data_IF_791679621403
#
_entry.id   IF_791679621403
#
_cell.length_a   1.000
_cell.length_b   1.000
_cell.length_c   1.000
_cell.angle_alpha   90.00
_cell.angle_beta   90.00
_cell.angle_gamma   90.00
#
_symmetry.space_group_name_H-M   'P 1'
#
loop_
_entity.id
_entity.type
_entity.pdbx_description
1 polymer ?
2 non-polymer ?
3 non-polymer ?
4 water ?
#
# COMPACT_ATOMS: atom_id res chain seq x y z
N UNK A 2 20.65 -5.99 26.35
CA UNK A 2 19.31 -6.63 26.30
C UNK A 2 19.22 -7.59 25.15
N UNK A 3 18.70 -8.78 25.47
CA UNK A 3 18.56 -9.83 24.47
C UNK A 3 17.76 -9.42 23.26
N UNK A 4 16.72 -8.59 23.43
CA UNK A 4 15.90 -8.26 22.30
C UNK A 4 16.61 -7.44 21.21
N UNK A 5 17.71 -6.77 21.57
CA UNK A 5 18.47 -6.04 20.56
C UNK A 5 19.75 -6.74 20.09
N UNK A 6 20.10 -7.89 20.70
CA UNK A 6 21.31 -8.64 20.38
C UNK A 6 21.01 -9.64 19.29
N UNK A 7 21.59 -9.40 18.12
CA UNK A 7 21.41 -10.18 16.88
C UNK A 7 22.78 -10.60 16.30
N UNK A 8 22.83 -11.78 15.70
CA UNK A 8 24.09 -12.23 15.05
C UNK A 8 24.56 -11.31 13.93
N UNK A 9 25.86 -11.22 13.70
CA UNK A 9 26.40 -10.36 12.61
C UNK A 9 26.24 -11.06 11.25
N UNK A 10 26.26 -12.38 11.28
CA UNK A 10 26.10 -13.15 10.05
C UNK A 10 25.47 -14.50 10.34
N UNK A 11 24.98 -15.14 9.28
CA UNK A 11 24.37 -16.46 9.36
C UNK A 11 24.99 -17.36 8.33
N UNK A 12 24.58 -18.63 8.38
CA UNK A 12 24.92 -19.60 7.33
C UNK A 12 23.69 -20.03 6.52
N UNK A 13 23.87 -20.27 5.22
CA UNK A 13 22.72 -20.47 4.38
C UNK A 13 22.55 -21.79 3.62
N UNK A 14 23.61 -22.47 3.28
CA UNK A 14 23.35 -23.55 2.31
C UNK A 14 23.22 -24.90 3.02
N UNK A 15 22.53 -24.84 4.15
CA UNK A 15 22.28 -25.97 5.05
C UNK A 15 20.80 -26.47 5.04
N UNK A 16 20.61 -27.72 5.42
CA UNK A 16 19.27 -28.31 5.40
C UNK A 16 18.20 -27.55 6.18
N UNK A 17 18.47 -27.04 7.39
CA UNK A 17 17.39 -26.32 8.10
C UNK A 17 16.85 -25.08 7.34
N UNK A 18 17.75 -24.28 6.77
CA UNK A 18 17.42 -23.07 5.98
C UNK A 18 16.56 -23.50 4.78
N UNK A 19 17.10 -24.47 4.05
CA UNK A 19 16.44 -24.88 2.81
C UNK A 19 15.07 -25.43 3.07
N UNK A 20 14.93 -26.35 4.02
CA UNK A 20 13.61 -26.98 4.33
C UNK A 20 12.60 -26.01 4.90
N UNK A 21 13.04 -25.09 5.75
CA UNK A 21 12.14 -24.08 6.30
C UNK A 21 11.50 -23.25 5.15
N UNK A 22 12.40 -22.70 4.30
CA UNK A 22 11.83 -21.87 3.22
C UNK A 22 11.12 -22.68 2.19
N UNK A 23 11.46 -23.96 2.02
CA UNK A 23 10.75 -24.80 1.03
C UNK A 23 9.29 -24.97 1.48
N UNK A 24 9.11 -25.22 2.79
CA UNK A 24 7.73 -25.41 3.28
C UNK A 24 6.91 -24.13 3.08
N UNK A 25 7.54 -22.97 3.33
CA UNK A 25 6.83 -21.69 3.09
C UNK A 25 6.54 -21.47 1.61
N UNK A 26 7.52 -21.71 0.76
CA UNK A 26 7.33 -21.60 -0.69
C UNK A 26 6.15 -22.44 -1.17
N UNK A 27 6.09 -23.71 -0.78
CA UNK A 27 5.03 -24.59 -1.21
C UNK A 27 3.69 -24.09 -0.68
N UNK A 28 3.63 -23.62 0.54
CA UNK A 28 2.38 -23.10 1.04
C UNK A 28 1.91 -21.84 0.31
N UNK A 29 2.84 -20.94 -0.02
CA UNK A 29 2.50 -19.65 -0.62
C UNK A 29 2.22 -19.80 -2.14
N UNK A 30 2.63 -20.91 -2.74
CA UNK A 30 2.41 -21.21 -4.15
C UNK A 30 0.96 -21.63 -4.33
N UNK A 31 0.09 -20.63 -4.24
CA UNK A 31 -1.36 -20.84 -4.27
C UNK A 31 -1.81 -21.71 -5.45
N UNK A 32 -1.35 -21.43 -6.66
CA UNK A 32 -1.81 -22.17 -7.85
C UNK A 32 -1.00 -23.42 -8.11
N UNK A 33 -0.08 -23.72 -7.19
CA UNK A 33 0.71 -24.95 -7.23
C UNK A 33 1.58 -25.15 -8.46
N UNK A 34 1.94 -24.07 -9.15
CA UNK A 34 2.68 -24.23 -10.42
C UNK A 34 4.22 -24.25 -10.26
N UNK A 35 4.70 -24.28 -9.02
CA UNK A 35 6.12 -24.39 -8.78
C UNK A 35 6.88 -23.08 -8.93
N UNK A 36 6.16 -21.97 -9.06
CA UNK A 36 6.73 -20.64 -9.13
C UNK A 36 5.98 -19.78 -8.17
N UNK A 37 6.66 -18.84 -7.51
CA UNK A 37 6.01 -17.97 -6.59
C UNK A 37 5.98 -16.55 -7.19
N UNK A 38 4.93 -15.81 -6.89
CA UNK A 38 4.87 -14.40 -7.31
C UNK A 38 4.59 -13.50 -6.11
N UNK A 39 4.92 -12.21 -6.23
CA UNK A 39 4.54 -11.30 -5.16
C UNK A 39 3.01 -11.28 -4.96
N UNK A 40 2.23 -11.53 -6.03
CA UNK A 40 0.76 -11.57 -5.91
C UNK A 40 0.36 -12.66 -4.89
N UNK A 41 0.92 -13.85 -5.08
CA UNK A 41 0.66 -15.00 -4.17
C UNK A 41 1.12 -14.70 -2.73
N UNK A 42 2.35 -14.18 -2.58
CA UNK A 42 2.86 -13.82 -1.26
C UNK A 42 1.96 -12.78 -0.56
N UNK A 43 1.56 -11.67 -1.22
CA UNK A 43 0.76 -10.67 -0.57
C UNK A 43 -0.63 -11.22 -0.21
N UNK A 44 -1.17 -12.09 -1.07
CA UNK A 44 -2.47 -12.71 -0.82
C UNK A 44 -2.45 -13.50 0.47
N UNK A 45 -1.39 -14.29 0.67
CA UNK A 45 -1.35 -15.17 1.85
C UNK A 45 -0.80 -14.49 3.09
N UNK A 46 0.23 -13.70 2.89
CA UNK A 46 0.97 -13.13 4.00
C UNK A 46 0.35 -11.80 4.48
N UNK A 47 -0.46 -11.15 3.64
CA UNK A 47 -1.05 -9.88 4.05
C UNK A 47 -2.57 -9.91 3.93
N UNK A 48 -3.16 -10.14 2.76
CA UNK A 48 -4.65 -10.09 2.67
C UNK A 48 -5.35 -11.02 3.70
N UNK A 49 -5.01 -12.32 3.67
CA UNK A 49 -5.70 -13.33 4.48
C UNK A 49 -5.38 -13.09 5.97
N UNK A 50 -4.14 -12.79 6.30
CA UNK A 50 -3.79 -12.59 7.71
C UNK A 50 -4.47 -11.33 8.27
N UNK A 51 -4.43 -10.19 7.58
CA UNK A 51 -5.05 -9.00 8.10
C UNK A 51 -6.56 -9.17 8.22
N UNK A 52 -7.20 -9.89 7.29
CA UNK A 52 -8.65 -10.21 7.39
C UNK A 52 -8.94 -11.06 8.64
N UNK A 53 -8.14 -12.11 8.82
CA UNK A 53 -8.30 -12.95 10.03
C UNK A 53 -8.14 -12.12 11.33
N UNK A 54 -7.18 -11.18 11.36
CA UNK A 54 -6.93 -10.36 12.56
C UNK A 54 -7.87 -9.15 12.67
N UNK A 55 -8.77 -8.98 11.69
CA UNK A 55 -9.74 -7.85 11.68
C UNK A 55 -9.02 -6.50 11.76
N UNK A 56 -7.93 -6.39 10.98
CA UNK A 56 -7.20 -5.13 10.87
C UNK A 56 -8.07 -4.06 10.19
N UNK A 57 -7.85 -2.81 10.55
CA UNK A 57 -8.53 -1.68 9.87
C UNK A 57 -7.96 -1.45 8.47
N UNK A 58 -8.67 -0.67 7.62
CA UNK A 58 -8.03 -0.40 6.31
C UNK A 58 -6.65 0.26 6.41
N UNK A 59 -6.45 1.23 7.28
CA UNK A 59 -5.13 1.82 7.39
C UNK A 59 -4.09 0.84 7.84
N UNK A 60 -4.44 0.03 8.85
CA UNK A 60 -3.50 -1.02 9.27
C UNK A 60 -3.17 -2.01 8.18
N UNK A 61 -4.17 -2.36 7.37
CA UNK A 61 -3.97 -3.32 6.27
C UNK A 61 -3.09 -2.73 5.18
N UNK A 62 -3.32 -1.46 4.80
CA UNK A 62 -2.44 -0.80 3.81
C UNK A 62 -1.00 -0.78 4.33
N UNK A 63 -0.84 -0.38 5.56
CA UNK A 63 0.48 -0.28 6.10
C UNK A 63 1.20 -1.61 6.08
N UNK A 64 0.49 -2.63 6.49
CA UNK A 64 0.99 -3.97 6.52
C UNK A 64 1.41 -4.46 5.14
N UNK A 65 0.51 -4.23 4.20
CA UNK A 65 0.80 -4.64 2.82
C UNK A 65 2.03 -3.94 2.25
N UNK A 66 2.19 -2.63 2.51
CA UNK A 66 3.30 -1.88 1.98
C UNK A 66 4.61 -2.46 2.60
N UNK A 67 4.58 -2.83 3.88
CA UNK A 67 5.76 -3.48 4.50
C UNK A 67 6.10 -4.85 3.95
N UNK A 68 5.08 -5.66 3.68
CA UNK A 68 5.25 -6.97 3.06
C UNK A 68 5.83 -6.81 1.66
N UNK A 69 5.27 -5.89 0.86
CA UNK A 69 5.80 -5.64 -0.46
C UNK A 69 7.27 -5.23 -0.37
N UNK A 70 7.65 -4.30 0.50
CA UNK A 70 9.05 -3.93 0.58
C UNK A 70 9.96 -5.10 0.94
N UNK A 71 9.50 -5.87 1.93
CA UNK A 71 10.27 -7.02 2.41
C UNK A 71 10.53 -8.01 1.29
N UNK A 72 9.50 -8.41 0.56
CA UNK A 72 9.70 -9.40 -0.46
C UNK A 72 10.32 -8.89 -1.75
N UNK A 73 10.17 -7.59 -2.00
CA UNK A 73 10.97 -6.98 -3.06
C UNK A 73 12.46 -7.08 -2.69
N UNK A 74 12.77 -7.03 -1.40
CA UNK A 74 14.12 -7.28 -0.97
C UNK A 74 14.69 -8.65 -1.26
N UNK A 75 13.79 -9.63 -1.46
CA UNK A 75 14.14 -11.00 -1.90
C UNK A 75 14.07 -11.16 -3.42
N UNK A 76 13.82 -10.08 -4.15
CA UNK A 76 13.75 -10.20 -5.60
C UNK A 76 12.36 -10.49 -6.19
N UNK A 77 11.30 -10.42 -5.36
CA UNK A 77 9.95 -10.64 -5.87
C UNK A 77 9.36 -9.39 -6.52
N UNK A 78 8.39 -9.60 -7.42
CA UNK A 78 7.67 -8.49 -8.00
C UNK A 78 6.31 -8.98 -8.48
N UNK A 79 5.32 -8.08 -8.46
CA UNK A 79 4.03 -8.51 -9.04
C UNK A 79 4.18 -8.99 -10.48
N UNK A 80 3.57 -10.12 -10.78
CA UNK A 80 3.58 -10.74 -12.10
C UNK A 80 4.85 -11.46 -12.47
N UNK A 81 5.83 -11.50 -11.56
CA UNK A 81 7.12 -12.13 -11.86
C UNK A 81 7.16 -13.51 -11.24
N UNK A 82 7.21 -14.53 -12.09
CA UNK A 82 7.16 -15.90 -11.54
C UNK A 82 8.54 -16.38 -11.21
N UNK A 83 8.76 -16.77 -9.96
CA UNK A 83 10.14 -17.15 -9.56
C UNK A 83 10.17 -18.55 -8.96
N UNK A 84 11.11 -19.38 -9.44
CA UNK A 84 11.28 -20.76 -8.97
C UNK A 84 12.01 -20.78 -7.62
N UNK A 85 11.91 -21.93 -6.95
CA UNK A 85 12.43 -22.00 -5.58
C UNK A 85 13.96 -21.66 -5.42
N UNK A 86 14.84 -22.17 -6.31
CA UNK A 86 16.26 -21.85 -6.10
C UNK A 86 16.49 -20.32 -6.17
N UNK A 87 15.87 -19.62 -7.12
CA UNK A 87 16.07 -18.17 -7.17
C UNK A 87 15.42 -17.45 -6.00
N UNK A 88 14.31 -18.00 -5.51
CA UNK A 88 13.68 -17.50 -4.29
C UNK A 88 14.67 -17.56 -3.09
N UNK A 89 15.31 -18.72 -2.93
CA UNK A 89 16.35 -18.95 -1.90
C UNK A 89 17.50 -17.96 -2.05
N UNK A 90 17.99 -17.76 -3.29
CA UNK A 90 19.07 -16.76 -3.54
C UNK A 90 18.63 -15.41 -2.97
N UNK A 91 17.39 -15.01 -3.28
CA UNK A 91 16.87 -13.74 -2.80
C UNK A 91 16.84 -13.63 -1.29
N UNK A 92 16.35 -14.68 -0.63
CA UNK A 92 16.30 -14.67 0.85
C UNK A 92 17.70 -14.58 1.43
N UNK A 93 18.68 -15.26 0.83
CA UNK A 93 20.09 -15.15 1.29
C UNK A 93 20.58 -13.70 1.22
N UNK A 94 20.36 -13.05 0.09
CA UNK A 94 20.69 -11.61 -0.07
C UNK A 94 19.99 -10.72 0.97
N UNK A 95 18.70 -10.97 1.20
CA UNK A 95 17.91 -10.16 2.12
C UNK A 95 18.47 -10.32 3.54
N UNK A 96 18.59 -11.55 4.03
CA UNK A 96 19.02 -11.79 5.39
C UNK A 96 20.41 -11.22 5.61
N UNK A 97 21.32 -11.45 4.65
CA UNK A 97 22.71 -10.93 4.77
C UNK A 97 22.70 -9.39 4.93
N UNK A 98 21.99 -8.76 4.03
CA UNK A 98 21.88 -7.31 3.98
C UNK A 98 21.27 -6.73 5.28
N UNK A 99 20.21 -7.37 5.76
CA UNK A 99 19.47 -6.90 6.93
C UNK A 99 20.29 -7.06 8.20
N UNK A 100 21.01 -8.18 8.34
CA UNK A 100 21.87 -8.33 9.53
C UNK A 100 22.98 -7.26 9.53
N UNK A 101 23.54 -6.95 8.38
CA UNK A 101 24.50 -5.83 8.31
C UNK A 101 23.88 -4.49 8.68
N UNK A 102 22.68 -4.19 8.18
CA UNK A 102 21.95 -2.96 8.53
C UNK A 102 21.76 -2.88 10.05
N UNK A 103 21.40 -4.00 10.67
CA UNK A 103 21.10 -3.98 12.11
C UNK A 103 22.37 -3.59 12.87
N UNK A 104 23.50 -4.20 12.47
CA UNK A 104 24.78 -3.95 13.14
C UNK A 104 25.30 -2.52 12.95
N UNK A 105 24.80 -1.85 11.92
CA UNK A 105 25.18 -0.48 11.58
C UNK A 105 24.15 0.56 11.97
N UNK A 106 23.12 0.17 12.74
CA UNK A 106 22.02 1.04 13.11
C UNK A 106 21.31 1.69 11.93
N UNK A 107 21.12 0.93 10.85
CA UNK A 107 20.27 1.34 9.73
C UNK A 107 18.92 0.62 9.84
N UNK A 108 17.84 1.27 9.42
CA UNK A 108 16.50 0.69 9.52
C UNK A 108 16.42 -0.61 8.70
N UNK A 109 15.74 -1.61 9.26
CA UNK A 109 15.53 -2.85 8.54
C UNK A 109 14.06 -3.06 8.12
N UNK A 110 13.91 -3.79 7.02
CA UNK A 110 12.57 -4.16 6.53
C UNK A 110 11.82 -5.03 7.53
N UNK A 111 12.57 -5.94 8.21
CA UNK A 111 11.91 -6.86 9.13
C UNK A 111 11.36 -6.10 10.34
N UNK A 112 12.09 -5.08 10.81
CA UNK A 112 11.59 -4.30 11.96
C UNK A 112 10.38 -3.46 11.57
N UNK A 113 10.39 -2.91 10.35
CA UNK A 113 9.19 -2.16 9.91
C UNK A 113 7.94 -3.05 9.80
N UNK A 114 8.15 -4.26 9.29
CA UNK A 114 7.05 -5.22 9.22
C UNK A 114 6.54 -5.56 10.62
N UNK A 115 7.47 -5.78 11.56
CA UNK A 115 7.11 -6.01 12.95
C UNK A 115 6.23 -4.90 13.51
N UNK A 116 6.54 -3.67 13.24
CA UNK A 116 5.74 -2.54 13.67
C UNK A 116 4.31 -2.67 13.17
N UNK A 117 4.18 -2.98 11.86
CA UNK A 117 2.81 -3.09 11.31
C UNK A 117 1.94 -4.20 11.90
N UNK A 118 2.59 -5.36 12.15
CA UNK A 118 1.88 -6.47 12.77
C UNK A 118 1.56 -6.16 14.25
N UNK A 119 2.54 -5.61 14.98
CA UNK A 119 2.37 -5.25 16.38
C UNK A 119 1.15 -4.33 16.56
N UNK A 120 1.06 -3.33 15.67
CA UNK A 120 -0.06 -2.38 15.78
C UNK A 120 -1.37 -3.12 15.65
N UNK A 121 -1.44 -4.09 14.74
CA UNK A 121 -2.67 -4.86 14.64
C UNK A 121 -2.99 -5.72 15.89
N UNK A 122 -1.97 -6.39 16.42
CA UNK A 122 -2.20 -7.21 17.60
C UNK A 122 -2.60 -6.41 18.83
N UNK A 123 -2.08 -5.19 18.91
CA UNK A 123 -2.26 -4.34 20.10
C UNK A 123 -3.67 -3.66 20.05
N UNK A 124 -4.69 -4.49 20.24
CA UNK A 124 -6.09 -4.07 20.00
C UNK A 124 -6.50 -2.98 20.94
N UNK A 125 -5.92 -2.93 22.14
CA UNK A 125 -6.36 -1.88 23.07
C UNK A 125 -5.43 -0.66 23.03
N UNK A 126 -4.42 -0.67 22.18
CA UNK A 126 -3.50 0.44 22.00
C UNK A 126 -2.64 0.71 23.22
N UNK A 127 -2.40 -0.31 24.03
CA UNK A 127 -1.69 -0.09 25.31
C UNK A 127 -0.18 0.08 25.12
N UNK A 128 0.34 -0.37 23.99
CA UNK A 128 1.76 -0.34 23.66
C UNK A 128 2.48 -1.59 24.04
N UNK A 129 1.72 -2.56 24.55
CA UNK A 129 2.25 -3.93 24.76
C UNK A 129 1.18 -4.94 24.39
N UNK A 130 1.62 -6.14 24.03
CA UNK A 130 0.72 -7.24 23.78
C UNK A 130 0.63 -8.13 25.02
N UNK A 131 -0.59 -8.28 25.50
CA UNK A 131 -0.86 -9.15 26.64
C UNK A 131 -1.27 -10.54 26.15
N UNK A 132 -1.27 -11.53 27.05
CA UNK A 132 -1.49 -12.92 26.59
C UNK A 132 -2.86 -13.02 25.85
N UNK A 133 -3.86 -12.29 26.32
CA UNK A 133 -5.21 -12.35 25.67
C UNK A 133 -5.20 -11.80 24.21
N UNK A 134 -4.25 -10.93 23.85
CA UNK A 134 -4.11 -10.40 22.50
C UNK A 134 -3.28 -11.35 21.59
N UNK A 135 -2.54 -12.27 22.16
CA UNK A 135 -1.61 -13.06 21.39
C UNK A 135 -2.30 -14.17 20.59
N UNK A 136 -1.64 -14.60 19.55
CA UNK A 136 -2.16 -15.61 18.66
C UNK A 136 -1.12 -16.57 18.17
N UNK A 137 -1.55 -17.76 17.77
CA UNK A 137 -0.62 -18.74 17.19
C UNK A 137 -0.39 -18.41 15.73
N UNK A 138 0.87 -18.16 15.36
CA UNK A 138 1.14 -17.65 14.00
C UNK A 138 0.72 -18.68 12.94
N UNK A 139 0.93 -19.94 13.27
CA UNK A 139 0.61 -21.07 12.36
C UNK A 139 -0.87 -21.16 12.12
N UNK A 140 -1.64 -20.76 13.12
CA UNK A 140 -3.08 -20.83 13.01
C UNK A 140 -3.67 -19.63 12.24
N UNK A 141 -3.19 -18.41 12.51
CA UNK A 141 -3.74 -17.25 11.85
C UNK A 141 -3.30 -17.25 10.39
N UNK A 142 -2.20 -17.94 10.09
CA UNK A 142 -1.75 -17.95 8.69
C UNK A 142 -2.32 -19.14 7.94
N UNK A 143 -2.80 -20.14 8.67
CA UNK A 143 -3.39 -21.30 8.08
C UNK A 143 -2.39 -22.40 7.75
N UNK A 144 -1.09 -22.20 8.00
CA UNK A 144 -0.13 -23.24 7.60
C UNK A 144 -0.11 -24.38 8.65
N UNK A 145 -0.50 -24.06 9.90
CA UNK A 145 -0.61 -25.08 10.98
C UNK A 145 -1.93 -24.85 11.70
N UNK A 146 -3.04 -25.28 11.08
CA UNK A 146 -4.33 -24.86 11.62
C UNK A 146 -4.62 -25.46 13.01
N UNK A 147 -3.86 -26.47 13.40
CA UNK A 147 -4.02 -27.11 14.72
C UNK A 147 -3.06 -26.61 15.79
N UNK A 148 -2.37 -25.52 15.51
CA UNK A 148 -1.42 -25.00 16.48
C UNK A 148 -2.17 -24.35 17.65
N UNK A 149 -1.85 -24.75 18.87
CA UNK A 149 -2.47 -24.08 20.02
C UNK A 149 -1.50 -23.85 21.18
N UNK A 150 -0.20 -23.79 20.91
CA UNK A 150 0.70 -23.49 22.02
C UNK A 150 0.95 -21.99 22.16
N UNK A 151 -0.15 -21.20 22.18
CA UNK A 151 0.00 -19.73 22.24
C UNK A 151 0.79 -19.33 23.46
N UNK A 152 0.46 -19.93 24.61
CA UNK A 152 1.10 -19.41 25.82
C UNK A 152 2.61 -19.73 25.81
N UNK A 153 3.01 -20.92 25.34
CA UNK A 153 4.45 -21.23 25.26
C UNK A 153 5.20 -20.27 24.38
N UNK A 154 4.68 -19.97 23.18
CA UNK A 154 5.41 -19.05 22.29
C UNK A 154 5.43 -17.61 22.86
N UNK A 155 4.36 -17.26 23.57
CA UNK A 155 4.26 -15.96 24.26
C UNK A 155 5.38 -15.82 25.28
N UNK A 156 5.52 -16.85 26.11
CA UNK A 156 6.54 -16.86 27.16
C UNK A 156 7.94 -16.80 26.55
N UNK A 157 8.18 -17.52 25.47
CA UNK A 157 9.51 -17.48 24.83
C UNK A 157 9.77 -16.11 24.16
N UNK A 158 8.73 -15.46 23.62
CA UNK A 158 8.89 -14.13 23.06
C UNK A 158 9.21 -13.09 24.14
N UNK A 159 8.68 -13.30 25.35
CA UNK A 159 8.82 -12.36 26.46
C UNK A 159 10.21 -12.48 27.08
N UNK A 160 11.23 -11.94 26.38
CA UNK A 160 12.65 -12.11 26.82
C UNK A 160 12.94 -11.52 28.21
N UNK A 161 12.28 -10.43 28.60
CA UNK A 161 12.53 -9.85 29.92
C UNK A 161 11.51 -10.28 31.00
N UNK A 162 10.67 -11.30 30.66
CA UNK A 162 9.68 -11.88 31.57
C UNK A 162 8.83 -10.76 32.25
N UNK A 163 8.47 -9.74 31.46
CA UNK A 163 7.64 -8.64 31.99
C UNK A 163 6.19 -9.08 32.09
N UNK A 164 5.86 -10.17 31.41
CA UNK A 164 4.48 -10.63 31.32
C UNK A 164 3.70 -10.07 30.15
N UNK A 165 4.38 -9.32 29.29
CA UNK A 165 3.78 -8.78 28.06
C UNK A 165 4.84 -8.56 27.02
N UNK A 166 4.42 -8.34 25.77
CA UNK A 166 5.38 -8.23 24.67
C UNK A 166 5.48 -6.81 24.14
N UNK A 167 6.70 -6.34 23.91
CA UNK A 167 6.86 -5.14 23.15
C UNK A 167 7.28 -5.42 21.70
N UNK A 168 7.29 -4.39 20.85
CA UNK A 168 7.50 -4.60 19.43
C UNK A 168 8.91 -5.10 19.18
N UNK A 169 9.86 -4.68 20.00
CA UNK A 169 11.23 -5.16 19.81
C UNK A 169 11.31 -6.66 20.15
N UNK A 170 10.58 -7.14 21.16
CA UNK A 170 10.57 -8.59 21.43
C UNK A 170 9.96 -9.38 20.29
N UNK A 171 8.80 -8.92 19.80
CA UNK A 171 8.16 -9.58 18.66
C UNK A 171 9.09 -9.69 17.48
N UNK A 172 9.75 -8.57 17.16
CA UNK A 172 10.62 -8.52 16.00
C UNK A 172 11.82 -9.45 16.22
N UNK A 173 12.40 -9.47 17.43
CA UNK A 173 13.58 -10.32 17.70
C UNK A 173 13.22 -11.82 17.48
N UNK A 174 12.06 -12.26 17.97
CA UNK A 174 11.65 -13.66 17.78
C UNK A 174 11.38 -13.96 16.27
N UNK A 175 10.76 -13.02 15.57
CA UNK A 175 10.53 -13.19 14.13
C UNK A 175 11.85 -13.33 13.34
N UNK A 176 12.79 -12.42 13.61
CA UNK A 176 14.10 -12.42 12.96
C UNK A 176 14.81 -13.71 13.33
N UNK A 177 14.66 -14.16 14.57
CA UNK A 177 15.26 -15.42 15.01
C UNK A 177 14.76 -16.59 14.21
N UNK A 178 13.49 -16.59 13.86
CA UNK A 178 12.96 -17.70 13.11
C UNK A 178 13.40 -17.64 11.65
N UNK A 179 13.39 -16.44 11.05
CA UNK A 179 13.57 -16.36 9.59
C UNK A 179 14.97 -15.99 9.07
N UNK A 180 15.77 -15.26 9.86
CA UNK A 180 17.13 -14.88 9.41
C UNK A 180 18.20 -15.76 10.03
N UNK A 181 18.13 -15.97 11.36
CA UNK A 181 19.24 -16.65 12.01
C UNK A 181 18.94 -18.09 12.47
N UNK A 182 17.70 -18.54 12.29
CA UNK A 182 17.22 -19.91 12.58
C UNK A 182 17.60 -20.37 14.01
N UNK A 183 17.35 -19.48 14.98
CA UNK A 183 17.61 -19.78 16.38
C UNK A 183 16.82 -20.97 16.87
N UNK A 184 17.52 -22.01 17.38
CA UNK A 184 16.77 -23.18 17.82
C UNK A 184 15.68 -22.88 18.84
N UNK A 185 15.82 -21.86 19.68
CA UNK A 185 14.79 -21.54 20.66
C UNK A 185 13.47 -21.10 20.03
N UNK A 186 13.52 -20.67 18.76
CA UNK A 186 12.29 -20.21 18.12
C UNK A 186 11.64 -21.33 17.31
N UNK A 187 12.24 -22.52 17.28
CA UNK A 187 11.66 -23.61 16.49
C UNK A 187 10.24 -23.90 17.00
N UNK A 188 9.31 -24.20 16.09
CA UNK A 188 7.93 -24.48 16.46
C UNK A 188 7.02 -23.25 16.42
N UNK A 189 7.61 -22.07 16.22
CA UNK A 189 6.84 -20.81 16.26
C UNK A 189 5.66 -20.80 15.33
N UNK A 190 5.78 -21.50 14.22
CA UNK A 190 4.69 -21.52 13.22
C UNK A 190 3.95 -22.86 13.21
N UNK A 191 4.16 -23.66 14.24
CA UNK A 191 3.48 -24.95 14.37
C UNK A 191 4.11 -26.03 13.50
N UNK A 192 3.45 -27.18 13.41
CA UNK A 192 4.05 -28.34 12.72
C UNK A 192 4.20 -28.19 11.19
N UNK A 193 3.55 -27.17 10.62
CA UNK A 193 3.60 -26.97 9.17
C UNK A 193 4.90 -26.35 8.67
N UNK A 194 5.76 -25.93 9.60
CA UNK A 194 7.03 -25.31 9.20
C UNK A 194 8.16 -25.84 10.08
N UNK A 195 9.05 -26.66 9.49
CA UNK A 195 10.24 -27.13 10.22
C UNK A 195 11.27 -26.01 10.44
N UNK B 2 -3.58 -6.98 -1.85
CA UNK B 2 -4.86 -6.49 -2.42
C UNK B 2 -4.60 -5.36 -3.40
N UNK B 3 -5.27 -5.41 -4.58
CA UNK B 3 -4.98 -4.34 -5.58
C UNK B 3 -5.22 -2.92 -5.07
N UNK B 4 -6.22 -2.74 -4.19
CA UNK B 4 -6.56 -1.40 -3.72
C UNK B 4 -5.42 -0.75 -2.91
N UNK B 5 -4.47 -1.58 -2.41
CA UNK B 5 -3.31 -1.01 -1.68
C UNK B 5 -2.01 -1.16 -2.47
N UNK B 6 -2.03 -1.75 -3.67
CA UNK B 6 -0.85 -2.00 -4.46
C UNK B 6 -0.60 -0.91 -5.52
N UNK B 7 0.47 -0.15 -5.30
CA UNK B 7 0.86 1.00 -6.17
C UNK B 7 2.26 0.77 -6.70
N UNK B 8 2.52 1.07 -7.99
CA UNK B 8 3.85 0.91 -8.59
C UNK B 8 4.93 1.82 -7.96
N UNK B 9 6.16 1.36 -7.97
CA UNK B 9 7.28 2.11 -7.42
C UNK B 9 7.75 3.21 -8.36
N UNK B 10 7.44 3.02 -9.63
CA UNK B 10 7.93 3.92 -10.65
C UNK B 10 6.93 4.22 -11.76
N UNK B 11 7.30 5.20 -12.55
CA UNK B 11 6.46 5.69 -13.61
C UNK B 11 7.22 5.55 -14.90
N UNK B 12 6.55 5.59 -16.05
CA UNK B 12 7.31 5.81 -17.30
C UNK B 12 6.81 7.13 -17.85
N UNK B 13 7.56 8.18 -17.52
CA UNK B 13 7.19 9.53 -17.86
C UNK B 13 7.43 9.71 -19.33
N UNK B 14 8.23 8.84 -19.93
CA UNK B 14 8.53 9.05 -21.33
C UNK B 14 7.58 8.19 -22.17
N UNK B 15 6.38 7.96 -21.66
CA UNK B 15 5.41 7.23 -22.43
C UNK B 15 4.58 8.35 -22.98
N UNK B 16 4.38 8.34 -24.30
CA UNK B 16 3.63 9.39 -24.97
C UNK B 16 2.29 9.58 -24.28
N UNK B 17 1.75 8.48 -23.78
CA UNK B 17 0.43 8.53 -23.18
C UNK B 17 0.42 9.51 -22.00
N UNK B 18 1.52 9.55 -21.29
CA UNK B 18 1.56 10.36 -20.11
C UNK B 18 1.62 11.84 -20.41
N UNK B 19 2.43 12.20 -21.38
CA UNK B 19 2.53 13.54 -21.87
C UNK B 19 1.16 13.94 -22.41
N UNK B 20 0.54 13.09 -23.23
CA UNK B 20 -0.73 13.48 -23.81
C UNK B 20 -1.91 13.62 -22.79
N UNK B 21 -1.95 12.76 -21.75
CA UNK B 21 -2.98 12.88 -20.68
C UNK B 21 -2.88 14.24 -20.03
N UNK B 22 -1.63 14.54 -19.62
CA UNK B 22 -1.48 15.85 -18.95
C UNK B 22 -1.64 17.06 -19.91
N UNK B 23 -1.38 16.95 -21.20
CA UNK B 23 -1.60 18.05 -22.13
C UNK B 23 -3.09 18.29 -22.25
N UNK B 24 -3.87 17.19 -22.33
CA UNK B 24 -5.32 17.41 -22.45
C UNK B 24 -5.90 18.15 -21.25
N UNK B 25 -5.40 17.76 -20.07
CA UNK B 25 -5.85 18.46 -18.84
C UNK B 25 -5.37 19.91 -18.78
N UNK B 26 -4.11 20.15 -19.11
CA UNK B 26 -3.56 21.52 -19.20
C UNK B 26 -4.42 22.42 -20.06
N UNK B 27 -4.74 21.96 -21.28
CA UNK B 27 -5.56 22.75 -22.21
C UNK B 27 -6.98 22.97 -21.62
N UNK B 28 -7.53 21.95 -20.98
CA UNK B 28 -8.86 22.09 -20.39
C UNK B 28 -8.87 23.13 -19.25
N UNK B 29 -7.82 23.11 -18.43
CA UNK B 29 -7.77 23.99 -17.23
C UNK B 29 -7.33 25.39 -17.57
N UNK B 30 -6.77 25.58 -18.77
CA UNK B 30 -6.31 26.86 -19.30
C UNK B 30 -7.54 27.66 -19.75
N UNK B 31 -8.23 28.20 -18.76
CA UNK B 31 -9.52 28.90 -18.95
C UNK B 31 -9.46 29.95 -20.02
N UNK B 32 -8.45 30.83 -19.99
CA UNK B 32 -8.35 31.90 -21.02
C UNK B 32 -7.58 31.49 -22.31
N UNK B 33 -7.18 30.23 -22.47
CA UNK B 33 -6.55 29.76 -23.71
C UNK B 33 -5.22 30.40 -24.09
N UNK B 34 -4.49 30.94 -23.12
CA UNK B 34 -3.25 31.65 -23.44
C UNK B 34 -1.98 30.79 -23.41
N UNK B 35 -2.15 29.47 -23.20
CA UNK B 35 -1.03 28.52 -23.24
C UNK B 35 -0.19 28.53 -21.99
N UNK B 36 -0.74 29.15 -20.95
CA UNK B 36 -0.15 29.19 -19.62
C UNK B 36 -1.23 28.83 -18.62
N UNK B 37 -0.85 28.15 -17.56
CA UNK B 37 -1.81 27.79 -16.51
C UNK B 37 -1.42 28.46 -15.17
N UNK B 38 -2.42 28.81 -14.36
CA UNK B 38 -2.18 29.35 -13.02
C UNK B 38 -2.93 28.56 -11.99
N UNK B 39 -2.47 28.63 -10.75
CA UNK B 39 -3.21 27.99 -9.68
C UNK B 39 -4.63 28.56 -9.61
N UNK B 40 -4.83 29.83 -9.99
CA UNK B 40 -6.19 30.42 -10.00
C UNK B 40 -7.12 29.64 -10.93
N UNK B 41 -6.62 29.38 -12.14
CA UNK B 41 -7.39 28.64 -13.13
C UNK B 41 -7.67 27.20 -12.66
N UNK B 42 -6.64 26.54 -12.14
CA UNK B 42 -6.78 25.16 -11.65
C UNK B 42 -7.82 25.10 -10.52
N UNK B 43 -7.72 25.96 -9.50
CA UNK B 43 -8.70 25.93 -8.41
C UNK B 43 -10.10 26.27 -8.92
N UNK B 44 -10.25 27.24 -9.83
CA UNK B 44 -11.56 27.53 -10.38
C UNK B 44 -12.21 26.28 -11.08
N UNK B 45 -11.46 25.59 -11.94
CA UNK B 45 -12.09 24.49 -12.67
C UNK B 45 -12.12 23.15 -11.91
N UNK B 46 -11.06 22.85 -11.18
CA UNK B 46 -10.87 21.54 -10.54
C UNK B 46 -11.45 21.55 -9.14
N UNK B 47 -11.73 22.72 -8.56
CA UNK B 47 -12.32 22.73 -7.24
C UNK B 47 -13.65 23.52 -7.21
N UNK B 48 -13.67 24.81 -7.55
CA UNK B 48 -14.91 25.59 -7.41
C UNK B 48 -16.04 24.94 -8.23
N UNK B 49 -15.75 24.74 -9.51
CA UNK B 49 -16.80 24.24 -10.40
C UNK B 49 -17.25 22.84 -10.02
N UNK B 50 -16.31 21.98 -9.69
CA UNK B 50 -16.63 20.61 -9.34
C UNK B 50 -17.43 20.55 -8.06
N UNK B 51 -17.00 21.25 -7.01
CA UNK B 51 -17.76 21.20 -5.76
C UNK B 51 -19.16 21.77 -5.96
N UNK B 52 -19.30 22.81 -6.80
CA UNK B 52 -20.62 23.33 -7.12
C UNK B 52 -21.51 22.29 -7.83
N UNK B 53 -20.97 21.62 -8.85
CA UNK B 53 -21.73 20.58 -9.56
C UNK B 53 -22.21 19.49 -8.64
N UNK B 54 -21.33 19.07 -7.73
CA UNK B 54 -21.63 17.99 -6.78
C UNK B 54 -22.40 18.43 -5.51
N UNK B 55 -22.70 19.71 -5.40
CA UNK B 55 -23.45 20.26 -4.28
C UNK B 55 -22.76 19.95 -2.94
N UNK B 56 -21.45 20.10 -2.91
CA UNK B 56 -20.70 19.98 -1.65
C UNK B 56 -21.12 21.05 -0.69
N UNK B 57 -21.02 20.74 0.62
CA UNK B 57 -21.26 21.72 1.67
C UNK B 57 -20.09 22.71 1.72
N UNK B 58 -20.28 23.84 2.41
CA UNK B 58 -19.12 24.75 2.58
C UNK B 58 -17.92 24.07 3.27
N UNK B 59 -18.11 23.25 4.30
CA UNK B 59 -16.97 22.61 4.97
C UNK B 59 -16.24 21.66 3.97
N UNK B 60 -17.01 20.87 3.21
CA UNK B 60 -16.45 20.02 2.18
C UNK B 60 -15.70 20.76 1.05
N UNK B 61 -16.24 21.89 0.64
CA UNK B 61 -15.64 22.73 -0.39
C UNK B 61 -14.32 23.30 0.12
N UNK B 62 -14.31 23.83 1.34
CA UNK B 62 -13.05 24.31 1.91
C UNK B 62 -11.98 23.19 1.96
N UNK B 63 -12.35 22.01 2.47
CA UNK B 63 -11.38 20.94 2.59
C UNK B 63 -10.81 20.58 1.20
N UNK B 64 -11.73 20.43 0.24
CA UNK B 64 -11.37 20.09 -1.14
C UNK B 64 -10.42 21.15 -1.74
N UNK B 65 -10.73 22.45 -1.58
CA UNK B 65 -9.87 23.50 -2.11
C UNK B 65 -8.51 23.45 -1.50
N UNK B 66 -8.43 23.29 -0.18
CA UNK B 66 -7.11 23.26 0.48
C UNK B 66 -6.29 22.05 0.00
N UNK B 67 -6.94 20.90 -0.23
CA UNK B 67 -6.23 19.73 -0.82
C UNK B 67 -5.71 19.98 -2.22
N UNK B 68 -6.52 20.62 -3.05
CA UNK B 68 -6.16 20.97 -4.41
C UNK B 68 -5.00 21.99 -4.40
N UNK B 69 -5.08 23.02 -3.55
CA UNK B 69 -3.98 23.95 -3.42
C UNK B 69 -2.71 23.21 -3.04
N UNK B 70 -2.76 22.33 -2.04
CA UNK B 70 -1.54 21.61 -1.60
C UNK B 70 -0.97 20.73 -2.73
N UNK B 71 -1.85 20.00 -3.41
CA UNK B 71 -1.44 19.11 -4.48
C UNK B 71 -0.76 19.89 -5.60
N UNK B 72 -1.38 20.97 -6.09
CA UNK B 72 -0.80 21.64 -7.23
C UNK B 72 0.38 22.55 -6.85
N UNK B 73 0.46 23.01 -5.60
CA UNK B 73 1.70 23.63 -5.11
C UNK B 73 2.83 22.59 -5.12
N UNK B 74 2.50 21.31 -4.92
CA UNK B 74 3.46 20.22 -5.05
C UNK B 74 3.95 20.08 -6.49
N UNK B 75 3.18 20.56 -7.46
CA UNK B 75 3.56 20.56 -8.88
C UNK B 75 4.21 21.87 -9.27
N UNK B 76 4.47 22.75 -8.31
CA UNK B 76 5.08 24.04 -8.60
C UNK B 76 4.15 25.18 -8.99
N UNK B 77 2.84 24.99 -8.78
CA UNK B 77 1.87 26.02 -9.11
C UNK B 77 1.75 27.04 -7.98
N UNK B 78 1.31 28.23 -8.34
CA UNK B 78 1.03 29.25 -7.31
C UNK B 78 0.07 30.23 -7.87
N UNK B 79 -0.72 30.83 -6.97
CA UNK B 79 -1.65 31.86 -7.40
C UNK B 79 -0.89 33.00 -8.05
N UNK B 80 -1.37 33.43 -9.20
CA UNK B 80 -0.77 34.54 -9.94
C UNK B 80 0.48 34.19 -10.73
N UNK B 81 0.90 32.94 -10.74
CA UNK B 81 2.12 32.54 -11.48
C UNK B 81 1.72 31.76 -12.74
N UNK B 82 2.02 32.31 -13.91
CA UNK B 82 1.67 31.65 -15.19
C UNK B 82 2.76 30.71 -15.61
N UNK B 83 2.39 29.45 -15.86
CA UNK B 83 3.40 28.44 -16.16
C UNK B 83 3.06 27.72 -17.46
N UNK B 84 4.04 27.58 -18.35
CA UNK B 84 3.82 26.91 -19.63
C UNK B 84 3.88 25.39 -19.46
N UNK B 85 3.47 24.67 -20.52
CA UNK B 85 3.33 23.24 -20.40
C UNK B 85 4.60 22.46 -20.03
N UNK B 86 5.77 22.75 -20.64
CA UNK B 86 6.94 21.94 -20.24
C UNK B 86 7.23 22.01 -18.74
N UNK B 87 7.14 23.22 -18.19
CA UNK B 87 7.40 23.36 -16.75
C UNK B 87 6.27 22.70 -15.92
N UNK B 88 5.05 22.86 -16.37
CA UNK B 88 3.89 22.18 -15.74
C UNK B 88 4.09 20.65 -15.66
N UNK B 89 4.47 20.06 -16.81
CA UNK B 89 4.75 18.62 -16.88
C UNK B 89 5.88 18.22 -15.94
N UNK B 90 6.95 19.02 -15.96
CA UNK B 90 8.06 18.75 -15.07
C UNK B 90 7.63 18.72 -13.60
N UNK B 91 6.76 19.67 -13.20
CA UNK B 91 6.20 19.70 -11.87
C UNK B 91 5.47 18.43 -11.53
N UNK B 92 4.66 17.95 -12.47
CA UNK B 92 3.97 16.67 -12.24
C UNK B 92 4.94 15.51 -12.10
N UNK B 93 5.99 15.52 -12.89
CA UNK B 93 7.02 14.46 -12.79
C UNK B 93 7.62 14.44 -11.39
N UNK B 94 8.03 15.61 -10.90
CA UNK B 94 8.55 15.69 -9.52
C UNK B 94 7.58 15.22 -8.48
N UNK B 95 6.35 15.69 -8.59
CA UNK B 95 5.31 15.34 -7.62
C UNK B 95 5.07 13.85 -7.63
N UNK B 96 4.89 13.26 -8.80
CA UNK B 96 4.56 11.83 -8.91
C UNK B 96 5.69 11.01 -8.34
N UNK B 97 6.93 11.36 -8.70
CA UNK B 97 8.10 10.63 -8.17
C UNK B 97 8.15 10.67 -6.64
N UNK B 98 8.00 11.88 -6.10
CA UNK B 98 8.01 12.12 -4.66
C UNK B 98 6.89 11.32 -3.94
N UNK B 99 5.71 11.35 -4.52
CA UNK B 99 4.54 10.72 -3.91
C UNK B 99 4.63 9.23 -3.93
N UNK B 100 5.13 8.65 -5.02
CA UNK B 100 5.29 7.17 -5.10
C UNK B 100 6.30 6.75 -4.05
N UNK B 101 7.35 7.57 -3.85
CA UNK B 101 8.28 7.21 -2.78
C UNK B 101 7.63 7.26 -1.40
N UNK B 102 6.84 8.32 -1.12
CA UNK B 102 6.10 8.40 0.14
C UNK B 102 5.22 7.19 0.34
N UNK B 103 4.52 6.74 -0.72
CA UNK B 103 3.61 5.62 -0.60
C UNK B 103 4.38 4.37 -0.19
N UNK B 104 5.50 4.15 -0.87
CA UNK B 104 6.29 2.91 -0.62
C UNK B 104 6.85 2.87 0.81
N UNK B 105 6.93 4.01 1.47
CA UNK B 105 7.42 4.18 2.83
C UNK B 105 6.35 4.43 3.90
N UNK B 106 5.07 4.24 3.54
CA UNK B 106 3.96 4.49 4.43
C UNK B 106 3.92 5.90 4.99
N UNK B 107 4.28 6.89 4.16
CA UNK B 107 4.12 8.29 4.52
C UNK B 107 2.88 8.84 3.80
N UNK B 108 2.17 9.80 4.43
CA UNK B 108 0.92 10.35 3.83
C UNK B 108 1.16 11.01 2.48
N UNK B 109 0.24 10.86 1.54
CA UNK B 109 0.39 11.51 0.22
C UNK B 109 -0.69 12.60 -0.01
N UNK B 110 -0.32 13.58 -0.82
CA UNK B 110 -1.25 14.68 -1.21
C UNK B 110 -2.38 14.10 -2.04
N UNK B 111 -2.06 13.11 -2.87
CA UNK B 111 -3.12 12.56 -3.71
C UNK B 111 -4.16 11.80 -2.88
N UNK B 112 -3.74 11.07 -1.83
CA UNK B 112 -4.73 10.37 -1.01
C UNK B 112 -5.58 11.38 -0.20
N UNK B 113 -4.99 12.46 0.31
CA UNK B 113 -5.78 13.48 1.04
C UNK B 113 -6.85 14.12 0.12
N UNK B 114 -6.45 14.41 -1.14
CA UNK B 114 -7.40 14.92 -2.13
C UNK B 114 -8.53 13.89 -2.34
N UNK B 115 -8.15 12.61 -2.53
CA UNK B 115 -9.14 11.55 -2.60
C UNK B 115 -10.09 11.49 -1.41
N UNK B 116 -9.61 11.60 -0.17
CA UNK B 116 -10.51 11.60 1.00
C UNK B 116 -11.56 12.72 0.86
N UNK B 117 -11.10 13.93 0.45
CA UNK B 117 -12.06 15.05 0.36
C UNK B 117 -13.19 14.83 -0.70
N UNK B 118 -12.77 14.24 -1.84
CA UNK B 118 -13.74 13.93 -2.91
C UNK B 118 -14.70 12.78 -2.49
N UNK B 119 -14.15 11.73 -1.89
CA UNK B 119 -14.95 10.61 -1.43
C UNK B 119 -16.02 11.08 -0.47
N UNK B 120 -15.65 11.97 0.48
CA UNK B 120 -16.64 12.47 1.40
C UNK B 120 -17.78 13.20 0.69
N UNK B 121 -17.46 13.96 -0.38
CA UNK B 121 -18.52 14.57 -1.17
C UNK B 121 -19.42 13.55 -1.90
N UNK B 122 -18.81 12.55 -2.54
CA UNK B 122 -19.62 11.52 -3.25
C UNK B 122 -20.52 10.71 -2.32
N UNK B 123 -20.02 10.45 -1.11
CA UNK B 123 -20.70 9.57 -0.15
C UNK B 123 -21.78 10.35 0.60
N UNK B 124 -22.86 10.65 -0.13
CA UNK B 124 -23.90 11.56 0.32
C UNK B 124 -24.62 11.06 1.58
N UNK B 125 -24.75 9.75 1.75
CA UNK B 125 -25.46 9.23 2.91
C UNK B 125 -24.50 8.83 4.03
N UNK B 126 -23.21 9.09 3.85
CA UNK B 126 -22.23 8.82 4.89
C UNK B 126 -22.03 7.35 5.26
N UNK B 127 -22.29 6.45 4.31
CA UNK B 127 -22.21 5.01 4.55
C UNK B 127 -20.79 4.43 4.60
N UNK B 128 -19.82 5.17 4.07
CA UNK B 128 -18.44 4.77 4.00
C UNK B 128 -18.17 4.03 2.69
N UNK B 129 -19.20 3.99 1.84
CA UNK B 129 -19.07 3.41 0.50
C UNK B 129 -19.86 4.23 -0.49
N UNK B 130 -19.39 4.21 -1.73
CA UNK B 130 -20.08 4.83 -2.84
C UNK B 130 -20.82 3.73 -3.57
N UNK B 131 -22.14 3.87 -3.67
CA UNK B 131 -22.98 2.93 -4.40
C UNK B 131 -23.14 3.45 -5.83
N UNK B 132 -23.65 2.60 -6.73
CA UNK B 132 -23.72 3.01 -8.11
C UNK B 132 -24.56 4.29 -8.30
N UNK B 133 -25.62 4.43 -7.50
CA UNK B 133 -26.48 5.62 -7.60
C UNK B 133 -25.74 6.89 -7.18
N UNK B 134 -24.72 6.76 -6.31
CA UNK B 134 -23.91 7.91 -5.87
C UNK B 134 -22.84 8.25 -6.90
N UNK B 135 -22.47 7.28 -7.72
CA UNK B 135 -21.37 7.45 -8.66
C UNK B 135 -21.80 8.34 -9.86
N UNK B 136 -20.76 9.00 -10.40
CA UNK B 136 -20.78 10.09 -11.42
C UNK B 136 -19.70 9.89 -12.45
N UNK B 137 -20.03 10.31 -13.68
CA UNK B 137 -19.07 10.25 -14.78
C UNK B 137 -18.14 11.45 -14.61
N UNK B 138 -16.84 11.17 -14.42
CA UNK B 138 -15.87 12.22 -14.11
C UNK B 138 -15.75 13.20 -15.27
N UNK B 139 -15.77 12.64 -16.49
CA UNK B 139 -15.62 13.44 -17.69
C UNK B 139 -16.78 14.38 -17.76
N UNK B 140 -17.95 13.93 -17.29
CA UNK B 140 -19.17 14.73 -17.38
C UNK B 140 -19.36 15.79 -16.27
N UNK B 141 -19.06 15.45 -15.02
CA UNK B 141 -19.21 16.42 -13.95
C UNK B 141 -18.14 17.46 -14.20
N UNK B 142 -17.04 17.08 -14.86
CA UNK B 142 -16.02 18.10 -15.05
C UNK B 142 -16.21 18.89 -16.34
N UNK B 143 -16.96 18.33 -17.29
CA UNK B 143 -17.24 19.02 -18.52
C UNK B 143 -16.19 18.76 -19.60
N UNK B 144 -15.17 17.93 -19.29
CA UNK B 144 -14.10 17.71 -20.28
C UNK B 144 -14.57 16.67 -21.32
N UNK B 145 -15.51 15.80 -20.89
CA UNK B 145 -16.20 14.84 -21.77
C UNK B 145 -17.70 14.90 -21.45
N UNK B 146 -18.40 15.95 -21.95
CA UNK B 146 -19.79 16.14 -21.53
C UNK B 146 -20.70 15.00 -22.05
N UNK B 147 -20.18 14.18 -22.97
CA UNK B 147 -20.96 13.03 -23.48
C UNK B 147 -20.57 11.71 -22.80
N UNK B 148 -19.80 11.77 -21.72
CA UNK B 148 -19.48 10.50 -21.03
C UNK B 148 -20.69 10.01 -20.20
N UNK B 149 -21.14 8.77 -20.47
CA UNK B 149 -22.21 8.13 -19.67
C UNK B 149 -22.06 6.61 -19.46
N UNK B 150 -20.81 6.11 -19.55
CA UNK B 150 -20.47 4.71 -19.24
C UNK B 150 -20.13 4.62 -17.75
N UNK B 151 -21.04 5.15 -16.95
CA UNK B 151 -20.88 5.17 -15.52
C UNK B 151 -20.72 3.82 -14.89
N UNK B 152 -21.55 2.88 -15.33
CA UNK B 152 -21.51 1.60 -14.67
C UNK B 152 -20.18 0.91 -14.98
N UNK B 153 -19.67 1.04 -16.22
CA UNK B 153 -18.36 0.42 -16.50
C UNK B 153 -17.23 0.99 -15.63
N UNK B 154 -17.12 2.32 -15.52
CA UNK B 154 -16.02 2.85 -14.73
C UNK B 154 -16.21 2.49 -13.25
N UNK B 155 -17.47 2.43 -12.81
CA UNK B 155 -17.76 2.04 -11.43
C UNK B 155 -17.26 0.62 -11.17
N UNK B 156 -17.61 -0.29 -12.04
CA UNK B 156 -17.18 -1.69 -11.89
C UNK B 156 -15.67 -1.83 -11.98
N UNK B 157 -15.05 -1.09 -12.89
CA UNK B 157 -13.59 -1.15 -12.92
C UNK B 157 -12.94 -0.60 -11.67
N UNK B 158 -13.57 0.39 -11.02
CA UNK B 158 -13.05 0.90 -9.76
C UNK B 158 -13.16 -0.15 -8.64
N UNK B 159 -14.24 -0.91 -8.71
CA UNK B 159 -14.63 -1.85 -7.66
C UNK B 159 -13.70 -3.07 -7.69
N UNK B 160 -12.49 -2.86 -7.21
CA UNK B 160 -11.43 -3.84 -7.30
C UNK B 160 -11.75 -5.15 -6.61
N UNK B 161 -12.51 -5.09 -5.51
CA UNK B 161 -12.83 -6.34 -4.81
C UNK B 161 -14.24 -6.92 -5.15
N UNK B 162 -14.90 -6.39 -6.19
CA UNK B 162 -16.22 -6.86 -6.57
C UNK B 162 -17.32 -6.86 -5.48
N UNK B 163 -17.21 -5.94 -4.53
CA UNK B 163 -18.18 -5.87 -3.41
C UNK B 163 -19.47 -5.23 -3.85
N UNK B 164 -19.46 -4.62 -5.03
CA UNK B 164 -20.62 -3.90 -5.54
C UNK B 164 -20.69 -2.41 -5.11
N UNK B 165 -19.68 -1.95 -4.38
CA UNK B 165 -19.59 -0.56 -3.95
C UNK B 165 -18.16 -0.16 -3.81
N UNK B 166 -17.90 1.13 -3.71
CA UNK B 166 -16.50 1.61 -3.70
C UNK B 166 -16.07 2.10 -2.35
N UNK B 167 -14.89 1.68 -1.89
CA UNK B 167 -14.38 2.30 -0.67
C UNK B 167 -13.30 3.33 -1.00
N UNK B 168 -12.89 4.13 -0.03
CA UNK B 168 -11.99 5.25 -0.39
C UNK B 168 -10.65 4.77 -0.89
N UNK B 169 -10.17 3.62 -0.43
CA UNK B 169 -8.90 3.06 -0.93
C UNK B 169 -9.03 2.67 -2.41
N UNK B 170 -10.18 2.08 -2.80
CA UNK B 170 -10.37 1.73 -4.23
C UNK B 170 -10.35 2.98 -5.11
N UNK B 171 -11.13 3.96 -4.69
CA UNK B 171 -11.29 5.17 -5.48
C UNK B 171 -9.97 5.89 -5.62
N UNK B 172 -9.25 6.04 -4.53
CA UNK B 172 -7.96 6.71 -4.54
C UNK B 172 -6.95 5.96 -5.38
N UNK B 173 -7.08 4.64 -5.30
CA UNK B 173 -6.13 3.76 -5.97
C UNK B 173 -6.08 4.02 -7.40
N UNK B 174 -7.28 3.96 -7.93
CA UNK B 174 -7.51 4.15 -9.33
C UNK B 174 -7.22 5.58 -9.84
N UNK B 175 -7.58 6.59 -9.02
CA UNK B 175 -7.21 7.96 -9.39
C UNK B 175 -5.66 8.10 -9.58
N UNK B 176 -4.91 7.55 -8.65
CA UNK B 176 -3.45 7.56 -8.67
C UNK B 176 -3.00 6.75 -9.88
N UNK B 177 -3.65 5.62 -10.14
CA UNK B 177 -3.32 4.81 -11.32
C UNK B 177 -3.47 5.57 -12.64
N UNK B 178 -4.47 6.43 -12.75
CA UNK B 178 -4.69 7.19 -13.97
C UNK B 178 -3.65 8.31 -14.13
N UNK B 179 -3.37 9.01 -13.04
CA UNK B 179 -2.58 10.27 -13.17
C UNK B 179 -1.08 10.14 -12.84
N UNK B 180 -0.69 9.17 -11.98
CA UNK B 180 0.72 8.98 -11.65
C UNK B 180 1.36 7.85 -12.45
N UNK B 181 0.76 6.66 -12.46
CA UNK B 181 1.51 5.52 -13.00
C UNK B 181 1.02 4.99 -14.35
N UNK B 182 -0.05 5.56 -14.90
CA UNK B 182 -0.58 5.19 -16.19
C UNK B 182 -0.87 3.69 -16.20
N UNK B 183 -1.30 3.22 -15.04
CA UNK B 183 -1.58 1.79 -14.77
C UNK B 183 -2.77 1.41 -15.66
N UNK B 184 -2.62 0.43 -16.59
CA UNK B 184 -3.70 0.01 -17.48
C UNK B 184 -4.93 -0.45 -16.69
N UNK B 185 -4.76 -0.97 -15.46
CA UNK B 185 -5.94 -1.29 -14.65
C UNK B 185 -6.86 -0.05 -14.37
N UNK B 186 -6.34 1.19 -14.49
CA UNK B 186 -7.14 2.42 -14.30
C UNK B 186 -7.61 3.02 -15.64
N UNK B 187 -7.28 2.37 -16.75
CA UNK B 187 -7.57 3.01 -18.07
C UNK B 187 -9.06 3.26 -18.30
N UNK B 188 -9.41 4.34 -19.04
CA UNK B 188 -10.78 4.70 -19.43
C UNK B 188 -11.63 5.67 -18.58
N UNK B 189 -11.11 5.96 -17.39
CA UNK B 189 -11.86 6.70 -16.36
C UNK B 189 -12.44 8.10 -16.70
N UNK B 190 -11.86 8.90 -17.60
CA UNK B 190 -12.35 10.28 -17.82
C UNK B 190 -13.08 10.63 -19.15
N UNK B 191 -13.50 9.63 -19.89
CA UNK B 191 -14.21 9.91 -21.14
C UNK B 191 -13.24 10.31 -22.27
N UNK B 192 -13.79 10.68 -23.42
CA UNK B 192 -12.97 10.87 -24.62
C UNK B 192 -12.12 12.16 -24.65
N UNK B 193 -12.43 13.14 -23.78
CA UNK B 193 -11.72 14.42 -23.72
C UNK B 193 -10.32 14.30 -23.09
N UNK B 194 -10.08 13.04 -22.64
CA UNK B 194 -8.83 12.62 -22.00
C UNK B 194 -8.32 11.28 -22.50
N UNK B 195 -7.23 11.31 -23.29
CA UNK B 195 -6.58 10.08 -23.78
C UNK B 195 -5.88 9.33 -22.64
X LIG C 1 4.74 -14.25 10.81
X LIG C 1 4.18 -13.24 10.34
X LIG C 1 3.42 -12.23 11.12
X LIG C 1 4.52 -11.43 11.80
X LIG C 1 5.41 -10.55 11.16
X LIG C 1 6.43 -9.85 11.86
X LIG C 1 6.56 -9.99 13.26
X LIG C 1 7.54 -9.31 13.93
X LIG C 1 5.71 -10.85 13.93
X LIG C 1 4.72 -11.54 13.19
X LIG C 1 4.32 -12.98 8.96
X LIG C 1 5.13 -13.79 8.08
X LIG C 1 4.62 -14.46 6.99
X LIG C 1 3.14 -14.58 6.79
X LIG C 1 2.82 -16.03 6.60
X LIG C 1 2.32 -16.56 5.39
X LIG C 1 2.01 -17.93 5.26
X LIG C 1 2.21 -18.82 6.30
X LIG C 1 2.74 -18.30 7.49
X LIG C 1 3.04 -16.91 7.66
X LIG C 1 5.49 -15.10 6.15
X LIG C 1 6.83 -15.04 6.35
X LIG C 1 7.38 -14.39 7.47
X LIG C 1 6.50 -13.72 8.28
X LIG C 1 7.62 -15.76 5.44
X LIG C 1 7.19 -16.04 4.15
X LIG C 1 8.01 -16.80 3.26
X LIG C 1 9.24 -17.33 3.66
X LIG C 1 10.01 -18.11 2.80
X LIG C 1 9.63 -17.11 4.98
X LIG C 1 8.86 -16.31 5.83
X LIG D 1 2.45 -20.05 -8.22
X LIG E 1 -2.32 -4.25 24.32
X LIG F 1 8.42 -8.27 27.75
X LIG G 1 -10.99 13.47 -10.81
X LIG G 1 -11.18 14.26 -9.87
X LIG G 1 -12.11 13.99 -8.73
X LIG G 1 -11.39 12.95 -7.91
X LIG G 1 -10.19 13.23 -7.16
X LIG G 1 -9.48 12.27 -6.39
X LIG G 1 -10.00 10.96 -6.41
X LIG G 1 -9.35 9.99 -5.67
X LIG G 1 -11.16 10.69 -7.16
X LIG G 1 -11.86 11.62 -7.94
X LIG G 1 -10.45 15.43 -9.81
X LIG G 1 -9.39 15.74 -10.72
X LIG G 1 -9.34 16.90 -11.47
X LIG G 1 -10.51 17.84 -11.47
X LIG G 1 -10.95 17.83 -12.86
X LIG G 1 -11.01 19.05 -13.53
X LIG G 1 -11.40 19.05 -14.85
X LIG G 1 -11.65 17.84 -15.49
X LIG G 1 -11.58 16.61 -14.81
X LIG G 1 -11.21 16.61 -13.47
X LIG G 1 -8.23 17.17 -12.22
X LIG G 1 -7.15 16.33 -12.24
X LIG G 1 -7.19 15.13 -11.48
X LIG G 1 -8.31 14.91 -10.70
X LIG G 1 -6.03 16.67 -13.04
X LIG G 1 -5.19 15.65 -13.56
X LIG G 1 -4.09 15.94 -14.36
X LIG G 1 -3.80 17.27 -14.69
X LIG G 1 -2.68 17.59 -15.48
X LIG G 1 -4.63 18.29 -14.15
X LIG G 1 -5.74 18.01 -13.35
X LIG H 1 -15.41 -2.51 -3.51
X LIG I 1 -22.78 6.02 0.38
X LIG J 1 -4.25 30.55 -18.87
#
# INVERSE_FOLDING_TARGET
>A
MASKYAVKLKTDFDNPRWIKRHKHMFDFLDINGNGKITLDEIVSKASDDICAKLEATPEQTKRHQVCVEAFFRGCGMEYGKEIAFPQYLDGWKQLATSELKKWARNEPTLIREWGDAVFDIFDKDGSGTITLDEWKAYGKISGISPSQEDCEATFRHCDLDNSGDLDVDEMTRQHLGFWYTLDPEADGLYGNGVP
>B
MASKYAVKLKTDFDNPRWIKRHKHMFDFLDINGNGKITLDEIVSKASDDICAKLEATPEQTKRHQVCVEAFFRGCGMEYGKEIAFPQYLDGWKQLATSELKKWARNEPTLIREWGDAVFDIFDKDGSGTITLDEWKAYGKISGISPSQEDCEATFRHCDLDNSGDLDVDEMTRQHLGFWYTLDPEADGLYGNGVP
>C hetero
1 CEI O33 C2 C10 C11 C12 C13 C14 O17 C15 C16 N1 C9 C8 C26 C27 C28 C29 C30 C31 C32 N7 C6 C5 N4 C19 C20 C21 C22 O25 C23 C24
>D hetero
1 CA CA
>E hetero
1 CA CA
>F hetero
1 CA CA
>G hetero
1 CEI O33 C2 C10 C11 C12 C13 C14 O17 C15 C16 N1 C9 C8 C26 C27 C28 C29 C30 C31 C32 N7 C6 C5 N4 C19 C20 C21 C22 O25 C23 C24
>H hetero
1 CA CA
>I hetero
1 CA CA
>J hetero
1 CA CA
#
